data_IF_798822857439
#
_entry.id   IF_798822857439
#
_cell.length_a   1.000
_cell.length_b   1.000
_cell.length_c   1.000
_cell.angle_alpha   90.00
_cell.angle_beta   90.00
_cell.angle_gamma   90.00
#
_symmetry.space_group_name_H-M   'P 1'
#
loop_
_entity.id
_entity.type
_entity.pdbx_description
1 polymer ?
#
# COMPACT_ATOMS: atom_id res chain seq x y z
N UNK A 1 -15.66 30.66 9.08
CA UNK A 1 -17.00 30.33 8.60
C UNK A 1 -17.82 28.29 9.02
N UNK A 2 -16.70 27.88 8.43
CA UNK A 2 -17.09 25.99 9.07
C UNK A 2 -17.09 25.91 10.28
N UNK A 3 -16.89 26.51 11.25
CA UNK A 3 -16.23 25.87 12.57
C UNK A 3 -17.31 26.96 13.49
N UNK A 4 -17.33 28.35 12.79
CA UNK A 4 -18.02 29.10 13.63
C UNK A 4 -19.40 28.75 13.64
N UNK A 5 -20.44 28.08 12.20
CA UNK A 5 -21.24 27.66 12.08
C UNK A 5 -21.49 25.95 12.12
N UNK A 6 -20.50 25.56 12.67
CA UNK A 6 -20.72 24.20 13.43
C UNK A 6 -21.10 22.78 12.11
N UNK A 7 -20.78 23.25 11.02
CA UNK A 7 -20.89 22.57 9.88
C UNK A 7 -20.27 21.51 9.72
N UNK A 8 -20.66 20.00 9.90
CA UNK A 8 -19.87 19.05 9.86
C UNK A 8 -18.61 18.74 8.21
N UNK A 9 -17.13 18.83 8.28
CA UNK A 9 -16.32 18.63 7.46
C UNK A 9 -15.63 17.42 7.87
N UNK A 10 -14.92 16.97 6.73
CA UNK A 10 -14.30 15.63 6.42
C UNK A 10 -12.69 15.82 5.51
N UNK A 11 -11.60 15.32 5.93
CA UNK A 11 -10.90 14.96 4.77
C UNK A 11 -11.18 14.25 3.95
N UNK A 12 -10.55 14.13 2.31
CA UNK A 12 -10.76 13.75 1.30
C UNK A 12 -10.67 12.12 1.50
N UNK A 13 -9.32 11.82 1.68
CA UNK A 13 -8.62 10.48 2.82
C UNK A 13 -9.91 9.71 3.62
N UNK A 14 -10.19 10.60 4.11
CA UNK A 14 -11.49 9.69 5.38
C UNK A 14 -12.38 9.79 4.85
N UNK A 15 -13.29 10.69 4.08
CA UNK A 15 -14.25 10.00 3.24
C UNK A 15 -13.74 8.76 2.49
N UNK A 16 -12.84 8.91 1.43
CA UNK A 16 -12.31 7.66 0.91
C UNK A 16 -12.86 6.56 1.76
N UNK A 17 -12.27 6.29 2.92
CA UNK A 17 -12.22 5.32 3.72
C UNK A 17 -13.60 4.93 4.35
N UNK A 18 -14.01 5.61 4.29
CA UNK A 18 -15.91 5.19 4.44
C UNK A 18 -16.23 4.51 3.42
N UNK A 19 -15.94 4.82 2.11
CA UNK A 19 -16.33 4.42 0.73
C UNK A 19 -15.72 3.14 0.93
N UNK A 20 -14.35 3.14 0.97
CA UNK A 20 -14.14 1.67 1.17
C UNK A 20 -14.26 0.39 2.27
N UNK A 21 -14.97 0.51 3.39
CA UNK A 21 -15.26 -0.25 4.23
C UNK A 21 -15.16 -1.47 4.38
N UNK A 22 -16.30 -1.46 3.22
CA UNK A 22 -17.21 -2.78 2.81
C UNK A 22 -15.79 -3.55 1.44
N UNK A 23 -14.51 -3.04 1.32
CA UNK A 23 -13.56 -3.86 0.44
C UNK A 23 -12.39 -4.29 1.17
N UNK A 24 -11.98 -5.23 0.48
CA UNK A 24 -10.35 -5.72 0.90
C UNK A 24 -9.32 -4.54 -0.24
N UNK A 25 -8.81 -4.26 0.55
CA UNK A 25 -8.12 -2.78 0.34
C UNK A 25 -6.64 -3.48 0.79
N UNK A 26 -6.14 -3.55 -1.10
CA UNK A 26 -4.46 -3.45 -1.19
C UNK A 26 -3.88 -2.17 -1.51
N UNK A 27 -2.88 -2.19 0.19
CA UNK A 27 -2.24 -0.38 -0.39
C UNK A 27 -0.88 -1.03 -1.00
N UNK A 28 -0.19 -0.22 -1.62
CA UNK A 28 1.42 0.26 -1.69
C UNK A 28 1.71 1.39 -1.58
N UNK A 29 2.71 0.96 -0.29
CA UNK A 29 3.29 1.96 0.28
C UNK A 29 4.71 2.16 0.16
N UNK A 30 5.46 2.81 0.46
CA UNK A 30 6.96 2.97 0.38
C UNK A 30 7.41 4.70 -0.51
N UNK A 31 8.65 4.51 -0.41
CA UNK A 31 9.23 5.97 -0.84
C UNK A 31 9.56 6.17 -2.24
N UNK A 32 9.32 5.02 -3.16
CA UNK A 32 9.51 4.98 -4.33
C UNK A 32 8.90 3.92 -5.28
N UNK A 33 8.29 4.20 -6.52
CA UNK A 33 7.62 2.76 -6.86
C UNK A 33 6.20 2.64 -6.55
N UNK A 34 5.82 3.39 -6.01
CA UNK A 34 4.44 3.07 -5.31
C UNK A 34 3.16 2.84 -6.54
N UNK A 35 3.50 4.36 -7.31
CA UNK A 35 2.58 4.33 -8.47
C UNK A 35 2.99 2.97 -10.13
N UNK A 36 3.68 2.71 -10.08
CA UNK A 36 4.32 1.55 -10.76
C UNK A 36 3.71 -0.25 -10.38
N UNK A 37 4.41 0.03 -9.20
CA UNK A 37 3.83 -1.65 -8.15
C UNK A 37 2.22 -1.79 -7.89
N UNK A 38 1.64 -0.58 -7.92
CA UNK A 38 0.15 -0.10 -8.04
C UNK A 38 -0.70 -0.15 -8.86
N UNK A 39 0.09 -0.14 -10.23
CA UNK A 39 -0.69 -0.24 -11.89
C UNK A 39 -0.60 -1.65 -12.11
N UNK A 40 0.80 -1.91 -11.83
CA UNK A 40 1.24 -3.53 -12.25
C UNK A 40 0.06 -4.52 -11.32
N UNK A 41 0.22 -4.40 -10.12
CA UNK A 41 -1.10 -4.81 -9.14
C UNK A 41 -2.61 -4.79 -9.90
N UNK A 42 -2.91 -3.48 -10.31
CA UNK A 42 -3.95 -3.40 -10.89
C UNK A 42 -3.96 -4.31 -11.91
N UNK A 43 -3.00 -4.57 -12.91
CA UNK A 43 -3.19 -5.15 -14.09
C UNK A 43 -3.83 -6.61 -13.70
N UNK A 44 -2.89 -7.39 -13.10
CA UNK A 44 -2.97 -8.78 -12.37
C UNK A 44 -4.11 -9.02 -11.93
N UNK A 45 -4.28 -7.91 -10.87
CA UNK A 45 -5.77 -8.23 -9.97
C UNK A 45 -7.22 -8.30 -11.03
N UNK A 46 -7.17 -7.54 -12.17
CA UNK A 46 -8.23 -7.52 -13.12
C UNK A 46 -8.25 -8.22 -14.11
N UNK A 47 -7.09 -8.80 -14.22
CA UNK A 47 -6.91 -10.26 -15.15
C UNK A 47 -7.78 -11.46 -14.45
N UNK A 48 -7.38 -11.62 -13.09
CA UNK A 48 -8.17 -12.58 -12.28
C UNK A 48 -10.00 -12.44 -12.12
N UNK A 49 -9.87 -10.99 -11.42
CA UNK A 49 -10.99 -10.75 -10.59
C UNK A 49 -12.07 -10.06 -11.11
N UNK A 50 -11.53 -9.36 -12.15
CA UNK A 50 -12.32 -8.47 -12.93
C UNK A 50 -12.80 -6.92 -12.14
N UNK A 51 -13.74 -6.40 -12.42
CA UNK A 51 -14.54 -5.19 -12.05
C UNK A 51 -13.87 -5.11 -10.79
N UNK A 52 -12.51 -4.49 -10.53
CA UNK A 52 -11.74 -4.18 -9.41
C UNK A 52 -11.73 -2.48 -9.48
N UNK A 53 -11.79 -2.03 -8.00
CA UNK A 53 -11.82 -0.57 -7.75
C UNK A 53 -10.26 0.07 -7.57
N UNK A 54 -9.34 1.38 -7.78
CA UNK A 54 -8.53 1.53 -7.80
C UNK A 54 -8.33 2.82 -7.33
N UNK A 55 -7.38 3.56 -6.54
CA UNK A 55 -6.92 4.94 -6.54
C UNK A 55 -5.38 4.98 -7.12
N UNK A 56 -4.67 5.22 -8.09
CA UNK A 56 -3.80 4.93 -8.30
C UNK A 56 -2.69 6.52 -9.09
N UNK A 57 -2.29 7.07 -8.84
CA UNK A 57 -1.43 8.60 -8.97
C UNK A 57 -0.84 9.23 -10.31
N UNK A 58 -0.76 7.95 -11.11
CA UNK A 58 -0.80 8.17 -12.34
C UNK A 58 -1.74 7.67 -13.21
N UNK A 59 -1.94 7.61 -14.77
CA UNK A 59 -2.44 7.17 -15.49
C UNK A 59 -1.56 6.11 -16.14
N UNK A 60 -2.02 4.82 -15.80
CA UNK A 60 -1.26 3.68 -16.51
C UNK A 60 -1.95 3.01 -17.70
N UNK A 61 -1.16 3.37 -18.54
CA UNK A 61 -2.10 2.97 -20.38
C UNK A 61 -2.78 1.68 -20.64
N UNK A 62 -2.97 0.58 -19.47
CA UNK A 62 -3.61 -0.31 -19.69
C UNK A 62 -5.19 -0.24 -18.25
N UNK A 63 -4.96 1.30 -18.12
CA UNK A 63 -6.50 1.52 -16.55
C UNK A 63 -7.54 2.75 -17.35
N UNK A 64 -8.77 2.85 -17.49
CA UNK A 64 -9.14 3.45 -17.42
C UNK A 64 -9.52 4.99 -16.80
N UNK A 65 -8.12 4.86 -16.25
CA UNK A 65 -7.74 6.46 -15.89
C UNK A 65 -7.33 6.09 -14.45
N UNK A 66 -7.01 7.32 -13.42
CA UNK A 66 -6.07 7.18 -12.28
C UNK A 66 -7.28 6.64 -11.34
N UNK A 67 -8.47 6.68 -11.33
CA UNK A 67 -9.34 6.28 -10.51
C UNK A 67 -10.60 5.42 -10.69
N UNK A 68 -11.07 4.10 -9.95
CA UNK A 68 -12.45 3.38 -10.22
C UNK A 68 -12.32 3.10 -8.94
N UNK A 69 -14.31 2.87 -8.98
CA UNK A 69 -14.69 2.54 -7.59
C UNK A 69 -14.46 0.69 -7.74
N UNK A 70 -14.60 0.49 -8.99
CA UNK A 70 -15.04 -0.81 -8.86
C UNK A 70 -16.32 -1.31 -8.14
N UNK A 71 -16.87 -2.41 -8.70
CA UNK A 71 -18.46 -3.61 -7.85
C UNK A 71 -18.11 -4.40 -6.97
N UNK A 72 -16.54 -4.90 -7.60
CA UNK A 72 -15.75 -6.09 -6.83
C UNK A 72 -15.45 -5.75 -5.62
N UNK A 73 -14.82 -7.31 -4.56
CA UNK A 73 -14.46 -7.11 -3.25
C UNK A 73 -13.40 -6.47 -3.16
N UNK A 74 -12.30 -6.13 -4.36
CA UNK A 74 -10.99 -5.66 -4.00
C UNK A 74 -11.18 -4.29 -4.12
N UNK A 75 -9.97 -3.57 -3.61
CA UNK A 75 -9.81 -1.95 -4.05
C UNK A 75 -8.05 -1.70 -4.01
N UNK A 76 -7.14 -1.39 -5.07
CA UNK A 76 -6.12 -1.16 -4.63
C UNK A 76 -5.61 0.69 -5.02
N UNK A 77 -4.71 0.75 -3.64
CA UNK A 77 -4.77 2.03 -3.26
C UNK A 77 -3.08 2.51 -3.45
N UNK A 78 -2.81 3.68 -3.57
CA UNK A 78 -1.41 4.15 -3.01
C UNK A 78 -1.83 4.67 -2.29
N UNK A 79 -0.85 4.14 -1.07
CA UNK A 79 -0.35 4.95 0.08
C UNK A 79 0.26 5.53 0.23
N UNK A 80 0.05 6.86 0.70
CA UNK A 80 0.75 7.98 0.52
C UNK A 80 1.11 8.74 1.73
N UNK A 81 2.56 8.76 2.49
CA UNK A 81 2.36 9.41 3.47
C UNK A 81 2.29 10.62 3.85
N UNK A 82 2.10 11.33 3.41
CA UNK A 82 1.92 12.86 3.19
C UNK A 82 0.14 13.12 4.46
N UNK A 83 0.25 14.05 5.11
CA UNK A 83 -1.14 15.03 5.54
C UNK A 83 -2.32 15.05 4.75
N UNK A 84 -3.50 14.31 5.68
CA UNK A 84 -4.41 13.98 5.20
C UNK A 84 -5.60 15.51 4.70
N UNK A 85 -5.25 16.07 5.33
CA UNK A 85 -5.51 17.71 5.54
C UNK A 85 -4.85 18.74 6.09
N UNK A 86 -5.26 20.22 6.16
CA UNK A 86 -4.68 21.09 6.82
C UNK A 86 -4.74 21.25 8.91
N UNK A 87 -6.48 20.25 8.88
CA UNK A 87 -6.58 20.02 10.04
C UNK A 87 -6.73 18.55 10.29
N UNK A 88 -6.27 17.54 9.73
CA UNK A 88 -5.75 16.48 10.17
C UNK A 88 -4.24 16.03 9.54
N UNK A 89 -3.97 15.96 10.52
CA UNK A 89 -2.33 16.06 10.36
C UNK A 89 -1.88 13.97 9.85
N UNK A 90 -2.35 13.38 10.11
CA UNK A 90 -2.20 12.20 9.88
C UNK A 90 -1.84 11.77 8.91
N UNK A 91 -0.87 10.50 8.28
CA UNK A 91 -0.75 10.05 7.20
C UNK A 91 -2.33 9.52 6.63
N UNK A 92 -2.44 10.39 4.92
CA UNK A 92 -3.51 9.69 3.93
C UNK A 92 -3.59 8.38 4.38
N UNK A 93 -3.05 7.24 4.42
CA UNK A 93 -2.47 6.00 3.88
C UNK A 93 -3.53 5.32 5.69
N UNK A 94 -3.91 5.98 6.81
CA UNK A 94 -4.64 5.85 8.08
C UNK A 94 -5.86 5.53 7.66
N UNK A 95 -6.18 6.50 6.91
CA UNK A 95 -7.65 6.64 6.72
C UNK A 95 -8.16 5.63 5.70
N UNK A 96 -7.69 4.39 5.32
CA UNK A 96 -7.69 3.47 4.08
C UNK A 96 -7.92 1.89 4.82
N UNK A 97 -8.18 1.87 6.08
CA UNK A 97 -7.66 0.29 6.51
C UNK A 97 -7.41 -0.83 6.01
N UNK A 98 -6.02 -1.25 5.55
CA UNK A 98 -6.08 -1.93 4.24
C UNK A 98 -6.06 -2.90 4.61
N UNK A 99 -6.34 -4.24 4.24
CA UNK A 99 -5.81 -5.72 4.41
C UNK A 99 -5.01 -6.21 4.27
N UNK A 100 -3.74 -5.66 2.55
CA UNK A 100 -3.10 -6.19 2.30
C UNK A 100 -1.83 -4.48 2.43
N UNK A 101 -0.67 -4.98 3.17
CA UNK A 101 0.26 -4.05 2.60
C UNK A 101 1.33 -4.80 1.83
N UNK A 102 1.69 -3.99 0.59
CA UNK A 102 3.26 -3.51 -0.02
C UNK A 102 3.76 -2.57 0.60
N UNK A 103 5.20 -3.32 0.56
CA UNK A 103 6.28 -1.85 1.24
C UNK A 103 6.95 -2.23 0.19
N UNK A 104 7.44 -0.86 -0.65
CA UNK A 104 8.14 -0.84 -1.90
C UNK A 104 9.68 -0.94 -1.27
N UNK A 105 10.02 0.44 -0.27
CA UNK A 105 10.75 0.57 0.29
C UNK A 105 11.27 1.77 1.35
N UNK A 106 11.96 1.97 1.92
CA UNK A 106 11.81 3.26 2.98
C UNK A 106 13.41 3.63 3.53
N UNK A 107 13.72 4.93 2.30
CA UNK A 107 14.27 5.77 2.30
C UNK A 107 14.03 7.21 2.63
N UNK A 108 15.11 7.89 3.11
CA UNK A 108 15.10 9.34 3.83
C UNK A 108 15.19 10.31 2.77
N UNK A 109 13.84 10.74 2.25
CA UNK A 109 13.54 11.18 1.30
C UNK A 109 12.18 11.99 1.86
N UNK A 110 11.76 13.26 1.06
CA UNK A 110 10.74 14.35 1.49
C UNK A 110 11.49 15.07 2.81
N UNK A 111 12.70 15.78 2.43
CA UNK A 111 13.46 16.20 3.82
C UNK A 111 12.17 17.58 4.27
N UNK A 112 11.39 18.23 3.12
CA UNK A 112 10.60 19.10 3.21
C UNK A 112 9.60 18.73 4.34
N UNK A 113 8.84 17.87 4.96
CA UNK A 113 7.92 17.10 5.17
C UNK A 113 8.30 16.47 6.58
N UNK A 114 9.65 16.19 6.69
CA UNK A 114 10.01 15.21 7.85
C UNK A 114 11.54 15.79 8.08
N UNK A 115 11.73 15.72 9.18
CA UNK A 115 13.01 16.49 10.13
C UNK A 115 13.84 15.29 9.83
N UNK A 116 13.41 14.11 10.23
CA UNK A 116 14.43 12.74 9.88
C UNK A 116 13.97 11.66 9.67
N UNK A 117 14.70 10.60 9.78
CA UNK A 117 14.86 9.28 9.46
C UNK A 117 13.33 8.50 10.08
N UNK A 118 13.54 9.04 11.39
CA UNK A 118 12.60 8.44 12.63
C UNK A 118 11.43 9.01 12.53
N UNK A 119 10.64 10.06 11.60
CA UNK A 119 9.53 10.51 11.71
C UNK A 119 8.96 9.82 10.33
N UNK A 120 9.87 9.18 9.36
CA UNK A 120 9.24 8.54 8.80
C UNK A 120 9.18 6.91 9.04
N UNK A 121 9.57 6.48 9.59
CA UNK A 121 9.45 5.16 10.33
C UNK A 121 8.15 5.05 11.60
N UNK A 122 7.90 6.39 12.19
CA UNK A 122 6.49 6.48 12.80
C UNK A 122 5.55 6.82 12.19
N UNK A 123 5.52 7.16 11.03
CA UNK A 123 4.64 7.42 10.27
C UNK A 123 4.38 5.81 9.31
N UNK A 124 5.20 5.61 8.63
CA UNK A 124 4.92 3.94 8.44
C UNK A 124 4.89 2.52 9.50
N UNK A 125 5.28 3.24 10.58
CA UNK A 125 4.41 2.13 11.53
C UNK A 125 3.30 2.38 12.27
N UNK A 126 2.99 3.44 12.45
CA UNK A 126 1.28 4.16 11.89
C UNK A 126 0.63 2.88 11.24
N UNK A 127 0.73 2.72 10.03
CA UNK A 127 0.76 1.84 9.11
C UNK A 127 0.40 0.41 9.27
N UNK A 128 1.69 0.14 9.30
CA UNK A 128 1.84 -1.50 9.81
C UNK A 128 1.01 -1.98 10.84
N UNK A 129 0.64 -0.88 12.16
CA UNK A 129 0.19 -1.17 13.21
C UNK A 129 -1.87 -1.26 12.89
N UNK A 130 -2.13 -0.75 11.68
CA UNK A 130 -3.68 -0.80 11.19
C UNK A 130 -3.86 -2.25 10.44
N UNK A 131 -2.87 -2.56 10.18
CA UNK A 131 -3.14 -3.86 9.41
C UNK A 131 -3.63 -4.97 10.32
N UNK A 132 -4.37 -5.15 9.78
CA UNK A 132 -5.53 -6.32 11.08
C UNK A 132 -4.49 -7.55 11.29
N UNK A 133 -4.50 -8.35 12.19
CA UNK A 133 -3.50 -9.58 12.51
C UNK A 133 -3.71 -10.24 11.74
N UNK A 134 -4.62 -10.85 11.03
CA UNK A 134 -5.21 -11.89 9.40
C UNK A 134 -5.03 -11.26 8.40
N UNK A 135 -4.50 -9.74 8.29
CA UNK A 135 -3.75 -9.29 7.11
C UNK A 135 -2.58 -9.36 6.96
N UNK A 136 -1.84 -9.10 5.87
CA UNK A 136 -0.77 -9.29 4.87
C UNK A 136 -0.15 -8.00 5.10
N UNK A 137 1.75 -8.06 5.08
CA UNK A 137 2.68 -7.36 4.64
C UNK A 137 3.70 -8.06 3.98
N UNK A 138 3.28 -7.28 2.67
CA UNK A 138 4.70 -7.77 1.80
C UNK A 138 5.99 -6.97 1.50
N UNK A 139 6.89 -7.80 1.60
CA UNK A 139 8.44 -6.42 1.75
C UNK A 139 9.20 -7.05 1.02
N UNK A 140 10.15 -6.62 0.66
CA UNK A 140 11.59 -6.89 0.17
C UNK A 140 12.78 -7.30 1.40
N UNK A 141 13.19 -8.38 1.62
CA UNK A 141 14.01 -9.23 2.79
C UNK A 141 14.96 -8.02 3.11
N UNK A 142 16.09 -7.60 2.03
CA UNK A 142 17.16 -6.83 2.22
C UNK A 142 16.50 -5.59 2.35
N UNK A 143 16.00 -4.93 2.47
CA UNK A 143 15.46 -3.57 2.62
C UNK A 143 16.01 -3.43 4.23
N UNK A 144 16.67 -2.62 4.50
CA UNK A 144 17.26 -2.66 6.12
C UNK A 144 16.30 -2.15 6.80
N UNK A 145 15.47 -0.83 6.12
CA UNK A 145 14.72 -0.05 6.93
C UNK A 145 13.35 -0.11 6.86
N UNK A 146 13.06 -1.31 6.31
CA UNK A 146 11.72 -2.17 6.20
C UNK A 146 11.83 -3.11 7.51
N UNK A 147 13.26 -3.92 7.55
CA UNK A 147 13.26 -4.93 8.48
C UNK A 147 13.22 -4.13 9.88
N UNK A 148 13.95 -2.79 9.86
CA UNK A 148 13.92 -2.15 11.30
C UNK A 148 12.69 -1.71 11.30
N UNK A 149 11.29 -1.19 10.25
CA UNK A 149 10.21 -0.90 10.71
C UNK A 149 9.56 -2.07 12.03
N UNK A 150 9.60 -3.02 10.73
CA UNK A 150 8.78 -4.55 11.16
C UNK A 150 9.48 -4.92 13.09
N UNK A 151 10.58 -4.48 13.06
CA UNK A 151 11.15 -4.92 14.20
C UNK A 151 10.11 -4.21 15.70
N UNK A 152 10.07 -2.59 14.64
CA UNK A 152 9.54 -1.64 15.73
C UNK A 152 8.21 -2.53 16.62
N UNK A 153 7.74 -3.41 15.92
CA UNK A 153 6.31 -3.88 15.96
C UNK A 153 5.66 -4.34 14.99
N UNK A 154 5.12 -5.52 15.16
CA UNK A 154 4.35 -6.38 13.83
C UNK A 154 3.41 -6.91 14.07
N UNK A 155 2.02 -7.21 14.36
CA UNK A 155 1.61 -8.65 14.34
C UNK A 155 0.58 -9.36 13.26
N UNK A 156 0.90 -8.56 11.95
CA UNK A 156 -0.09 -9.19 11.22
C UNK A 156 0.94 -10.46 9.93
N UNK A 157 0.31 -11.02 9.41
CA UNK A 157 1.31 -12.09 8.63
C UNK A 157 2.40 -10.91 7.66
N UNK A 158 3.91 -11.54 7.53
CA UNK A 158 4.91 -11.18 6.86
C UNK A 158 4.92 -12.12 5.84
N UNK A 159 5.36 -11.68 4.86
CA UNK A 159 5.54 -12.08 3.23
C UNK A 159 6.82 -11.60 2.76
N UNK A 160 8.34 -12.34 2.95
CA UNK A 160 9.17 -11.19 2.58
C UNK A 160 9.76 -11.77 1.22
N UNK A 161 10.03 -10.77 0.48
CA UNK A 161 10.72 -11.17 -1.28
C UNK A 161 12.11 -11.61 -0.65
N UNK A 162 12.41 -12.71 -1.55
CA UNK A 162 13.67 -12.76 -1.17
C UNK A 162 14.06 -14.21 -1.39
N UNK A 163 15.05 -14.89 -0.09
CA UNK A 163 15.43 -16.14 -0.18
C UNK A 163 14.49 -17.29 0.44
N UNK A 164 13.55 -16.04 1.71
CA UNK A 164 13.33 -16.64 2.85
C UNK A 164 11.75 -17.24 2.44
N UNK A 165 10.80 -16.81 1.84
CA UNK A 165 9.51 -17.28 1.72
C UNK A 165 8.99 -16.79 0.10
N UNK A 166 9.68 -15.63 -0.51
CA UNK A 166 9.35 -15.61 -1.90
C UNK A 166 10.32 -15.61 -2.87
N UNK A 167 10.60 -16.23 -3.53
CA UNK A 167 12.51 -16.18 -4.09
C UNK A 167 11.51 -15.92 -6.09
N UNK A 168 12.06 -15.95 -6.71
CA UNK A 168 12.09 -15.86 -8.36
C UNK A 168 13.85 -15.88 -8.77
N UNK A 169 12.94 -17.35 -9.55
CA UNK A 169 14.30 -17.69 -10.47
C UNK A 169 14.57 -17.24 -11.74
N UNK A 170 15.27 -16.30 -12.20
CA UNK A 170 15.49 -15.70 -13.33
C UNK A 170 15.91 -16.67 -14.94
N UNK A 171 16.40 -17.82 -14.35
CA UNK A 171 17.04 -18.67 -15.53
C UNK A 171 15.76 -19.44 -16.14
N UNK A 172 14.92 -19.78 -14.80
CA UNK A 172 13.81 -20.73 -14.94
C UNK A 172 12.30 -20.02 -15.29
N UNK A 173 12.36 -18.66 -14.79
CA UNK A 173 11.15 -17.96 -14.94
C UNK A 173 10.22 -18.37 -14.09
N UNK A 174 10.94 -19.03 -12.44
CA UNK A 174 9.65 -19.54 -11.85
C UNK A 174 9.70 -18.66 -10.23
N UNK A 175 8.77 -18.42 -9.67
CA UNK A 175 8.07 -17.56 -8.58
C UNK A 175 8.06 -18.63 -7.42
N UNK A 176 9.14 -19.06 -6.49
CA UNK A 176 9.11 -19.77 -5.43
C UNK A 176 7.99 -19.48 -4.53
N UNK A 177 6.93 -19.69 -3.69
CA UNK A 177 6.57 -19.36 -2.71
C UNK A 177 5.83 -20.40 -1.39
N UNK A 178 6.47 -20.74 -0.31
CA UNK A 178 5.59 -21.75 0.58
C UNK A 178 5.58 -22.60 -0.27
N UNK A 179 7.05 -23.42 -0.72
CA UNK A 179 7.47 -25.05 -1.43
C UNK A 179 6.49 -25.16 -3.09
N UNK A 180 5.39 -23.88 -3.26
CA UNK A 180 4.83 -23.69 -4.63
C UNK A 180 6.10 -23.03 -5.28
N UNK A 181 6.03 -24.23 -6.70
CA UNK A 181 6.53 -23.30 -7.68
C UNK A 181 5.26 -22.48 -9.00
N UNK A 182 5.38 -21.23 -9.19
CA UNK A 182 4.59 -20.59 -10.11
C UNK A 182 5.67 -20.30 -11.46
N UNK A 183 5.21 -21.32 -12.52
CA UNK A 183 6.28 -20.50 -13.75
C UNK A 183 5.37 -19.65 -14.24
N UNK A 184 6.25 -18.30 -14.79
CA UNK A 184 5.96 -17.10 -15.21
C UNK A 184 6.34 -16.39 -16.46
N UNK A 185 5.17 -16.24 -17.33
CA UNK A 185 5.46 -15.79 -18.87
C UNK A 185 5.82 -14.06 -18.85
N UNK A 186 6.92 -14.03 -18.89
CA UNK A 186 7.25 -13.03 -18.94
C UNK A 186 7.34 -12.41 -21.11
N UNK A 187 6.84 -12.50 -21.46
CA UNK A 187 6.24 -12.37 -22.96
C UNK A 187 5.74 -10.80 -23.36
#
# INVERSE_FOLDING_TARGET
YILEKKLNFTSGPAMLGNVLKDKNVLAVSGTHGKTTTAAMLCKIMHDKYKDIGYLVGGVAQDLEGSAKLGKGEYFIIEADEYDSAFFDKRSKFIHYSPNTLIINNIEFDHADIFSDVNEIYKQFHHLVRIIPNNGNIIFHSDDKDVGKLIQMGCWSNLFSLGEESISYNHQENIISADNNHFPVDIS
#
